data_IF_722089236718
#
_entry.id   IF_722089236718
#
_cell.length_a   1.000
_cell.length_b   1.000
_cell.length_c   1.000
_cell.angle_alpha   90.00
_cell.angle_beta   90.00
_cell.angle_gamma   90.00
#
_symmetry.space_group_name_H-M   'P 1'
#
loop_
_entity.id
_entity.type
_entity.pdbx_description
1 polymer ?
#
# COMPACT_ATOMS: atom_id res chain seq x y z
N UNK A 1 -14.23 -3.99 -0.77
CA UNK A 1 -13.84 -3.44 -2.67
C UNK A 1 -15.25 -3.32 -3.36
N UNK A 2 -15.46 -2.16 -4.11
CA UNK A 2 -16.39 -1.95 -4.58
C UNK A 2 -16.08 -1.65 -6.13
N UNK A 3 -15.89 -2.65 -7.20
CA UNK A 3 -15.10 -1.89 -8.38
C UNK A 3 -15.88 -2.68 -9.89
N UNK A 4 -15.45 -2.22 -10.72
CA UNK A 4 -16.08 -2.91 -12.03
C UNK A 4 -14.68 -3.21 -12.22
N UNK A 5 -14.33 -4.61 -12.64
CA UNK A 5 -13.31 -4.72 -13.16
C UNK A 5 -13.15 -5.82 -14.67
N UNK A 6 -12.46 -5.68 -14.81
CA UNK A 6 -11.84 -6.33 -16.24
C UNK A 6 -11.17 -6.84 -16.31
N UNK A 7 -11.18 -8.44 -16.29
CA UNK A 7 -9.43 -9.22 -16.45
C UNK A 7 -9.47 -10.14 -17.54
N UNK A 8 -8.36 -9.95 -18.45
CA UNK A 8 -8.12 -10.37 -19.33
C UNK A 8 -7.08 -11.06 -19.27
N UNK A 9 -6.88 -12.31 -18.92
CA UNK A 9 -5.86 -13.31 -18.38
C UNK A 9 -5.44 -14.38 -19.08
N UNK A 10 -4.31 -14.66 -19.43
CA UNK A 10 -3.89 -16.04 -19.97
C UNK A 10 -3.46 -16.93 -19.64
N UNK A 11 -3.30 -17.92 -19.02
CA UNK A 11 -2.19 -18.68 -18.23
C UNK A 11 -2.09 -20.19 -18.86
N UNK A 12 -0.53 -20.50 -18.97
CA UNK A 12 -0.04 -21.09 -19.41
C UNK A 12 0.95 -21.62 -19.11
N UNK A 13 2.32 -23.17 -19.87
CA UNK A 13 3.38 -22.76 -18.78
C UNK A 13 2.98 -24.89 -18.11
N UNK A 14 3.12 -25.17 -17.30
CA UNK A 14 2.98 -26.67 -16.28
C UNK A 14 2.31 -25.49 -15.01
N UNK A 15 1.71 -26.32 -14.28
CA UNK A 15 0.86 -26.49 -12.94
C UNK A 15 2.02 -25.99 -11.86
N UNK A 16 3.30 -26.32 -12.02
CA UNK A 16 4.30 -25.82 -10.89
C UNK A 16 5.18 -24.48 -11.09
N UNK A 17 4.98 -24.51 -12.45
CA UNK A 17 5.52 -23.28 -13.22
C UNK A 17 4.92 -22.62 -14.05
N UNK A 18 3.78 -21.70 -13.70
CA UNK A 18 2.72 -21.34 -14.78
C UNK A 18 3.44 -20.10 -15.30
N UNK A 19 3.16 -19.65 -16.35
CA UNK A 19 3.08 -18.23 -17.07
C UNK A 19 1.96 -17.50 -16.84
N UNK A 20 1.49 -16.60 -16.08
CA UNK A 20 0.63 -15.44 -16.21
C UNK A 20 0.96 -14.17 -16.50
N UNK A 21 -0.29 -13.82 -18.15
CA UNK A 21 0.11 -12.50 -18.77
C UNK A 21 -1.37 -11.90 -18.58
N UNK A 22 -1.71 -11.00 -18.69
CA UNK A 22 -2.65 -10.35 -18.60
C UNK A 22 -3.26 -8.71 -18.62
N UNK A 23 -4.31 -8.17 -18.65
CA UNK A 23 -4.34 -6.97 -18.35
C UNK A 23 -5.93 -6.53 -17.58
N UNK A 24 -5.68 -6.12 -16.17
CA UNK A 24 -6.76 -6.03 -15.41
C UNK A 24 -7.01 -4.46 -15.40
N UNK A 25 -8.05 -4.07 -16.05
CA UNK A 25 -8.65 -2.76 -16.22
C UNK A 25 -9.61 -2.81 -14.89
N UNK A 26 -9.68 -1.70 -14.31
CA UNK A 26 -10.35 -1.30 -13.40
C UNK A 26 -10.89 0.12 -13.70
N UNK A 27 -12.93 0.33 -13.64
CA UNK A 27 -13.47 1.64 -13.77
C UNK A 27 -13.67 1.44 -12.26
N UNK A 28 -14.82 2.71 -11.75
CA UNK A 28 -14.93 2.92 -10.85
C UNK A 28 -14.59 2.57 -9.46
N UNK A 29 -13.24 2.23 -9.45
CA UNK A 29 -13.40 1.49 -8.36
C UNK A 29 -12.99 2.15 -6.78
N UNK A 30 -13.71 1.57 -5.57
CA UNK A 30 -13.86 2.47 -4.66
C UNK A 30 -13.05 1.09 -3.48
N UNK A 31 -11.96 1.19 -3.21
CA UNK A 31 -11.38 0.75 -1.91
C UNK A 31 -11.86 1.03 -0.64
N UNK A 32 -12.52 0.47 0.31
CA UNK A 32 -12.84 1.07 1.70
C UNK A 32 -12.22 -0.24 2.75
N UNK A 33 -11.12 0.19 3.31
CA UNK A 33 -10.54 -0.36 4.56
C UNK A 33 -11.72 -0.15 5.44
N UNK A 34 -12.04 -1.57 6.65
CA UNK A 34 -12.82 -1.64 7.63
C UNK A 34 -12.14 -2.47 8.27
N UNK A 35 -11.98 -1.59 9.76
CA UNK A 35 -11.33 -2.16 11.08
C UNK A 35 -11.72 -3.48 11.50
N UNK A 36 -12.58 -4.63 10.90
CA UNK A 36 -13.12 -5.73 10.54
C UNK A 36 -12.45 -6.87 10.22
N UNK A 37 -11.69 -7.65 11.39
CA UNK A 37 -11.75 -9.24 11.94
C UNK A 37 -10.24 -9.51 12.06
N UNK A 38 -10.35 -9.92 13.70
CA UNK A 38 -9.81 -10.83 14.30
C UNK A 38 -10.32 -12.22 13.44
N UNK A 39 -9.65 -13.41 13.19
CA UNK A 39 -9.80 -14.86 13.38
C UNK A 39 -9.96 -15.23 11.85
N UNK A 40 -8.71 -15.67 11.34
CA UNK A 40 -8.42 -16.67 10.55
C UNK A 40 -7.41 -17.41 11.14
N UNK A 41 -7.16 -18.52 11.79
CA UNK A 41 -6.14 -19.43 11.74
C UNK A 41 -6.04 -20.30 10.80
N UNK A 42 -5.09 -19.32 9.91
CA UNK A 42 -4.89 -20.63 9.17
C UNK A 42 -3.32 -20.99 9.58
N UNK A 43 -3.24 -22.67 9.37
CA UNK A 43 -2.45 -23.26 9.93
C UNK A 43 -0.78 -23.23 8.79
N UNK A 44 0.03 -22.36 9.05
CA UNK A 44 0.70 -21.53 7.97
C UNK A 44 1.64 -23.06 7.31
N UNK A 45 1.89 -23.65 8.40
CA UNK A 45 3.16 -24.66 7.82
C UNK A 45 2.13 -25.98 6.69
N UNK A 46 0.62 -26.12 7.20
CA UNK A 46 0.72 -26.93 6.02
C UNK A 46 0.35 -26.50 4.35
N UNK A 47 -0.18 -25.04 4.50
CA UNK A 47 0.02 -24.56 2.96
C UNK A 47 0.94 -24.07 2.15
N UNK A 48 2.30 -23.64 2.92
CA UNK A 48 3.72 -23.29 2.86
C UNK A 48 4.15 -24.54 2.35
N UNK A 49 3.75 -25.57 2.57
CA UNK A 49 4.14 -27.04 2.21
C UNK A 49 4.12 -26.98 0.82
N UNK A 50 3.02 -26.66 0.25
CA UNK A 50 2.69 -27.21 -1.18
C UNK A 50 3.09 -26.08 -2.09
N UNK A 51 2.88 -24.88 -1.73
CA UNK A 51 3.66 -23.43 -2.10
C UNK A 51 5.10 -23.19 -2.50
N UNK A 52 6.09 -24.16 -2.02
CA UNK A 52 7.56 -24.17 -2.00
C UNK A 52 8.11 -24.17 -3.09
N UNK A 53 7.39 -24.56 -4.15
CA UNK A 53 7.97 -25.03 -5.66
C UNK A 53 7.33 -24.06 -6.36
N UNK A 54 6.44 -23.40 -6.37
CA UNK A 54 5.50 -22.79 -7.79
C UNK A 54 6.79 -21.75 -8.10
N UNK A 55 7.62 -21.89 -8.94
CA UNK A 55 8.49 -20.68 -9.51
C UNK A 55 7.46 -20.34 -11.28
N UNK A 56 6.62 -20.19 -10.98
CA UNK A 56 5.93 -19.03 -12.06
C UNK A 56 6.15 -17.83 -12.32
N UNK A 57 5.91 -17.28 -13.05
CA UNK A 57 6.10 -15.94 -13.59
C UNK A 57 4.99 -15.13 -13.93
N UNK A 58 4.53 -13.76 -13.51
CA UNK A 58 3.69 -12.67 -14.32
C UNK A 58 3.77 -11.51 -15.02
N UNK A 59 3.02 -11.31 -15.87
CA UNK A 59 3.22 -10.33 -16.43
C UNK A 59 1.77 -9.56 -16.81
N UNK A 60 1.50 -8.69 -15.66
CA UNK A 60 0.11 -8.16 -15.61
C UNK A 60 0.23 -6.54 -15.64
N UNK A 61 -0.37 -6.26 -16.71
CA UNK A 61 -0.64 -4.73 -16.71
C UNK A 61 -2.02 -4.37 -16.42
N UNK A 62 -1.67 -3.13 -15.22
CA UNK A 62 -3.48 -2.92 -14.13
C UNK A 62 -3.13 -1.52 -15.12
N UNK A 63 -4.66 -1.46 -15.48
CA UNK A 63 -4.74 -0.01 -16.46
C UNK A 63 -5.83 0.51 -15.18
N UNK A 64 -5.81 1.86 -14.66
CA UNK A 64 -7.17 2.36 -14.34
C UNK A 64 -7.99 3.81 -15.13
N UNK A 65 -8.83 2.92 -15.60
CA UNK A 65 -9.94 4.03 -16.77
C UNK A 65 -9.99 5.27 -16.27
N UNK A 66 -10.83 5.00 -15.18
CA UNK A 66 -11.27 6.18 -14.54
C UNK A 66 -10.73 6.94 -12.90
N UNK A 67 -11.14 7.35 -12.66
CA UNK A 67 -10.70 7.71 -11.03
C UNK A 67 -11.10 6.30 -9.95
N UNK A 68 -9.83 6.06 -9.92
CA UNK A 68 -9.88 5.16 -8.66
C UNK A 68 -9.76 5.59 -7.10
N UNK A 69 -10.89 5.10 -6.62
CA UNK A 69 -11.02 5.52 -5.19
C UNK A 69 -10.69 5.09 -4.14
N UNK A 70 -9.30 5.21 -3.56
CA UNK A 70 -8.65 4.58 -2.55
C UNK A 70 -8.84 4.94 -1.01
N UNK A 71 -9.69 4.21 -0.15
CA UNK A 71 -10.57 5.21 1.40
C UNK A 71 -10.45 4.15 2.17
N UNK A 72 -9.45 4.55 3.40
CA UNK A 72 -9.66 4.35 4.71
C UNK A 72 -9.97 4.82 5.95
N UNK A 73 -9.37 4.85 6.68
CA UNK A 73 -10.22 5.34 8.16
C UNK A 73 -9.15 6.86 7.94
N UNK A 74 -7.86 6.53 7.65
CA UNK A 74 -6.96 7.69 7.52
C UNK A 74 -6.60 8.44 6.15
N UNK A 75 -6.86 7.65 5.36
CA UNK A 75 -7.33 8.89 3.97
C UNK A 75 -8.28 8.21 2.98
N UNK A 76 -8.72 9.22 1.98
CA UNK A 76 -9.53 9.47 1.11
C UNK A 76 -9.02 10.08 -0.27
N UNK A 77 -8.48 9.24 -1.22
CA UNK A 77 -7.63 9.71 -2.35
C UNK A 77 -8.32 9.35 -3.51
N UNK A 78 -8.55 10.02 -4.52
CA UNK A 78 -8.88 9.68 -6.06
C UNK A 78 -7.75 9.64 -6.80
N UNK A 79 -7.07 8.60 -7.53
CA UNK A 79 -6.04 7.65 -7.93
C UNK A 79 -6.37 7.56 -9.78
N UNK A 80 -5.09 8.41 -10.59
CA UNK A 80 -5.50 7.50 -11.85
C UNK A 80 -4.14 7.27 -11.73
N UNK A 81 -4.10 6.59 -12.91
CA UNK A 81 -2.39 5.95 -13.09
C UNK A 81 -2.89 4.14 -13.99
N UNK A 82 -1.31 4.05 -14.19
CA UNK A 82 -1.26 2.55 -14.37
C UNK A 82 0.05 2.01 -13.97
N UNK A 83 -0.09 0.34 -13.43
CA UNK A 83 0.62 -0.33 -13.35
C UNK A 83 0.93 -1.55 -13.79
N UNK A 84 2.37 -2.05 -13.52
CA UNK A 84 2.91 -3.41 -14.32
C UNK A 84 3.38 -4.02 -13.32
N UNK A 85 2.69 -5.63 -13.10
CA UNK A 85 3.08 -6.60 -12.45
C UNK A 85 3.85 -7.39 -13.02
N UNK A 86 5.26 -7.66 -13.10
CA UNK A 86 6.13 -8.29 -13.73
C UNK A 86 7.01 -8.65 -12.93
N UNK A 87 7.79 -10.67 -13.52
CA UNK A 87 8.67 -11.16 -12.86
C UNK A 87 8.10 -12.09 -12.08
N UNK A 88 8.96 -13.32 -11.24
CA UNK A 88 8.40 -14.65 -11.15
C UNK A 88 7.84 -14.14 -9.54
N UNK A 89 6.38 -15.58 -9.37
CA UNK A 89 5.36 -15.19 -8.64
C UNK A 89 6.13 -14.84 -7.19
N UNK A 90 7.46 -15.42 -6.80
CA UNK A 90 7.72 -15.03 -5.46
C UNK A 90 8.28 -14.06 -5.08
N UNK A 91 8.64 -13.08 -6.04
CA UNK A 91 9.01 -11.87 -5.68
C UNK A 91 8.38 -10.95 -7.25
N UNK A 92 7.38 -10.65 -7.36
CA UNK A 92 7.16 -9.56 -8.35
C UNK A 92 7.46 -8.04 -8.32
N UNK A 93 7.61 -7.27 -9.08
CA UNK A 93 8.17 -6.32 -9.19
C UNK A 93 7.07 -5.48 -9.75
N UNK A 94 7.12 -3.79 -9.41
CA UNK A 94 5.87 -3.22 -10.05
C UNK A 94 6.49 -1.96 -10.52
N UNK A 95 5.95 -1.88 -11.72
CA UNK A 95 6.03 -0.97 -12.95
C UNK A 95 5.62 0.37 -12.99
N UNK A 96 5.18 1.59 -13.50
CA UNK A 96 4.63 2.70 -13.37
C UNK A 96 4.43 3.31 -12.29
N UNK A 97 2.90 4.52 -12.50
CA UNK A 97 3.00 5.31 -11.59
C UNK A 97 1.44 5.53 -11.61
N UNK A 98 1.03 5.89 -10.10
CA UNK A 98 -0.03 6.81 -9.73
C UNK A 98 0.19 8.11 -9.43
N UNK A 99 -0.96 8.63 -9.77
CA UNK A 99 -1.37 10.04 -10.00
C UNK A 99 -2.83 10.25 -8.87
N UNK A 100 -2.43 10.85 -7.77
CA UNK A 100 -3.05 11.73 -6.57
C UNK A 100 -4.07 12.69 -6.94
N UNK A 101 -5.18 12.78 -7.49
CA UNK A 101 -5.80 14.13 -8.29
C UNK A 101 -6.40 14.72 -7.38
N UNK A 102 -7.07 14.59 -6.42
CA UNK A 102 -7.76 14.77 -4.93
C UNK A 102 -7.56 14.39 -4.03
N UNK A 103 -7.85 14.35 -2.41
CA UNK A 103 -8.43 13.43 -1.31
C UNK A 103 -8.30 14.00 0.10
N UNK A 104 -7.81 13.68 0.67
CA UNK A 104 -7.36 13.52 1.67
C UNK A 104 -6.49 12.48 2.36
N UNK A 105 -5.34 13.20 3.15
CA UNK A 105 -4.91 12.01 4.38
C UNK A 105 -4.84 12.41 5.51
N UNK A 106 -5.12 11.70 6.70
CA UNK A 106 -4.65 11.90 7.79
C UNK A 106 -3.30 11.84 8.39
N UNK A 107 -2.62 12.79 9.49
CA UNK A 107 -1.17 12.43 8.97
C UNK A 107 -1.31 13.10 10.89
N UNK A 108 -0.97 12.15 12.05
CA UNK A 108 -0.66 13.08 12.89
C UNK A 108 -2.30 13.76 13.72
N UNK A 109 -3.29 12.82 13.50
CA UNK A 109 -4.77 13.47 13.43
C UNK A 109 -5.15 14.32 12.89
N UNK A 110 -4.42 15.06 11.86
CA UNK A 110 -5.09 16.29 11.07
C UNK A 110 -5.18 15.76 9.67
N UNK A 111 -6.13 16.26 9.13
CA UNK A 111 -6.59 15.92 7.88
C UNK A 111 -5.66 16.72 7.10
N UNK A 112 -4.56 16.36 5.91
CA UNK A 112 -4.37 17.27 5.09
C UNK A 112 -4.92 16.96 3.88
N UNK A 113 -5.99 17.80 3.31
CA UNK A 113 -5.79 18.07 1.65
C UNK A 113 -4.82 17.83 0.96
N UNK A 114 -4.89 16.60 0.28
CA UNK A 114 -4.19 16.49 -0.75
C UNK A 114 -3.99 17.45 -2.02
N UNK A 115 -3.12 18.30 -2.35
CA UNK A 115 -3.01 19.04 -3.66
C UNK A 115 -2.60 18.42 -4.63
N UNK A 116 -1.34 17.88 -5.05
CA UNK A 116 -0.85 16.74 -5.77
C UNK A 116 0.35 15.34 -5.09
N UNK A 117 -0.06 14.81 -5.66
CA UNK A 117 0.36 13.69 -5.04
C UNK A 117 0.98 12.15 -6.45
N UNK A 118 2.15 11.94 -6.61
CA UNK A 118 2.56 10.79 -7.84
C UNK A 118 3.41 9.96 -5.95
N UNK A 119 3.35 8.41 -6.54
CA UNK A 119 3.43 7.02 -6.72
C UNK A 119 4.17 6.74 -7.87
N UNK A 120 5.42 6.46 -7.69
CA UNK A 120 6.06 6.11 -8.88
C UNK A 120 6.75 4.42 -8.27
N UNK A 121 7.05 3.50 -9.17
CA UNK A 121 7.45 2.32 -9.10
C UNK A 121 8.23 2.12 -10.44
N UNK A 122 9.77 2.09 -10.20
CA UNK A 122 10.38 1.30 -10.80
C UNK A 122 11.09 0.21 -10.53
N UNK A 123 11.01 -0.90 -11.16
CA UNK A 123 11.44 -2.03 -10.97
C UNK A 123 11.04 -2.50 -8.99
N UNK A 124 9.94 -2.02 -8.52
CA UNK A 124 9.67 -1.98 -7.50
C UNK A 124 9.41 -3.38 -6.30
N UNK A 125 9.84 -3.85 -5.13
CA UNK A 125 9.31 -4.67 -4.86
C UNK A 125 8.21 -4.23 -4.12
N UNK A 126 8.17 -2.41 -4.05
CA UNK A 126 6.77 -1.75 -2.75
C UNK A 126 7.76 -0.96 -1.81
N UNK A 127 9.25 -1.47 -1.45
CA UNK A 127 9.59 -0.21 -0.30
C UNK A 127 10.62 0.69 -0.93
N UNK A 128 10.68 0.26 -2.16
CA UNK A 128 11.71 1.12 -2.81
C UNK A 128 10.56 2.15 -4.19
N UNK A 129 9.62 2.27 -3.54
CA UNK A 129 8.68 3.09 -4.28
C UNK A 129 9.10 4.82 -3.74
N UNK A 130 8.85 5.62 -5.24
CA UNK A 130 9.03 6.92 -4.59
C UNK A 130 8.38 8.04 -4.55
N UNK A 131 8.21 8.53 -3.89
CA UNK A 131 6.66 9.80 -3.38
C UNK A 131 7.52 10.73 -3.58
N UNK A 132 6.15 11.61 -4.04
CA UNK A 132 6.23 12.95 -4.08
C UNK A 132 4.68 13.80 -3.78
N UNK A 133 4.69 14.19 -2.62
CA UNK A 133 3.43 14.29 -1.87
C UNK A 133 3.15 15.61 -1.40
N UNK A 134 1.93 16.56 -1.99
CA UNK A 134 2.23 17.93 -1.58
C UNK A 134 0.33 18.14 -0.79
N UNK A 135 0.33 17.90 0.72
CA UNK A 135 -0.83 18.85 1.64
C UNK A 135 -0.91 19.76 2.06
N UNK A 136 -1.81 20.18 2.33
CA UNK A 136 -2.08 21.26 3.20
C UNK A 136 -2.90 20.93 4.48
N UNK A 137 -2.94 21.64 5.86
CA UNK A 137 -3.86 21.62 6.62
C UNK A 137 -3.99 22.95 7.25
N UNK A 138 -5.28 23.51 7.97
CA UNK A 138 -5.42 24.73 8.44
C UNK A 138 -5.51 24.45 9.76
N UNK A 139 -4.79 25.19 10.80
CA UNK A 139 -5.30 25.02 12.14
C UNK A 139 -5.00 26.28 12.88
N UNK A 140 -5.90 26.74 13.55
CA UNK A 140 -6.23 28.12 13.76
C UNK A 140 -5.71 29.38 13.43
N UNK A 141 -6.18 29.12 12.29
CA UNK A 141 -5.91 30.52 11.19
C UNK A 141 -4.41 30.32 11.02
N UNK A 142 -3.60 29.08 10.44
CA UNK A 142 -2.51 28.66 10.21
C UNK A 142 -2.50 27.91 9.26
N UNK A 143 -2.46 27.94 8.19
CA UNK A 143 -2.27 27.25 6.91
C UNK A 143 -0.65 26.15 7.24
N UNK A 144 -0.70 24.79 7.16
CA UNK A 144 0.06 24.27 7.47
C UNK A 144 0.30 23.50 6.04
N UNK A 145 1.88 23.32 5.86
CA UNK A 145 1.88 22.46 4.52
C UNK A 145 2.51 21.24 4.97
N UNK A 146 2.52 19.70 4.32
CA UNK A 146 3.05 18.71 4.34
C UNK A 146 3.90 18.32 2.86
N UNK A 147 4.95 18.00 2.81
CA UNK A 147 5.44 17.57 1.71
C UNK A 147 6.73 15.86 2.15
N UNK A 148 5.78 15.08 1.67
CA UNK A 148 6.69 14.02 1.58
C UNK A 148 7.31 13.66 0.18
N UNK A 149 8.39 12.66 -0.04
CA UNK A 149 9.18 12.90 -0.55
C UNK A 149 10.23 11.75 -0.78
N UNK A 150 11.16 10.69 -2.25
CA UNK A 150 12.03 9.98 -1.97
C UNK A 150 11.74 8.93 -1.47
N UNK A 151 12.54 7.79 -1.37
CA UNK A 151 11.76 6.33 -1.08
C UNK A 151 10.97 6.02 -0.18
N UNK A 152 9.98 5.43 -0.14
CA UNK A 152 9.22 5.14 0.88
C UNK A 152 9.72 3.95 2.49
N UNK A 153 11.34 3.55 1.97
CA UNK A 153 12.06 2.81 3.00
C UNK A 153 12.94 4.22 3.66
N UNK A 154 13.30 5.11 3.02
CA UNK A 154 13.80 6.53 3.51
C UNK A 154 13.13 7.96 3.28
N UNK A 155 11.86 8.01 3.89
CA UNK A 155 11.26 9.12 3.12
C UNK A 155 11.56 10.68 4.17
N UNK A 156 11.93 11.60 3.00
CA UNK A 156 11.99 12.91 3.54
C UNK A 156 10.68 13.63 3.73
N UNK A 157 10.35 13.74 5.13
CA UNK A 157 9.26 14.53 5.43
C UNK A 157 9.56 16.09 5.78
N UNK A 158 9.10 17.22 5.09
CA UNK A 158 8.95 18.56 5.44
C UNK A 158 7.65 18.99 5.62
N UNK A 159 7.32 19.63 7.03
CA UNK A 159 6.82 20.81 7.78
C UNK A 159 7.33 22.04 7.13
N UNK A 160 6.56 23.09 6.62
CA UNK A 160 6.25 24.15 7.12
C UNK A 160 4.60 24.82 6.85
N UNK A 161 4.72 26.08 7.34
CA UNK A 161 3.03 26.89 7.54
C UNK A 161 3.65 28.46 6.88
N UNK A 162 2.53 28.82 7.11
CA UNK A 162 1.97 30.16 7.14
C UNK A 162 0.71 31.05 7.68
N UNK A 163 1.19 31.85 8.73
CA UNK A 163 2.73 32.29 8.73
C UNK A 163 3.95 31.55 9.40
N UNK A 164 5.17 32.16 9.21
CA UNK A 164 6.48 30.88 9.12
C UNK A 164 6.29 30.74 10.89
N UNK A 165 6.40 29.79 11.00
CA UNK A 165 7.01 28.97 12.32
C UNK A 165 8.28 27.99 12.55
N UNK A 166 8.58 28.37 13.45
CA UNK A 166 9.63 26.69 13.31
C UNK A 166 8.77 25.51 13.35
N UNK A 167 9.90 24.42 12.73
CA UNK A 167 9.35 22.93 12.70
C UNK A 167 8.77 22.34 14.15
N UNK A 168 9.51 22.99 15.13
CA UNK A 168 8.94 22.47 16.32
C UNK A 168 7.85 23.02 16.68
N UNK A 169 7.43 24.10 16.43
CA UNK A 169 6.07 25.20 16.55
C UNK A 169 4.83 24.52 15.70
N UNK A 170 5.06 24.34 14.68
CA UNK A 170 4.05 23.24 13.68
C UNK A 170 3.68 22.01 14.40
N UNK A 171 5.17 21.25 14.28
CA UNK A 171 4.98 19.89 15.03
C UNK A 171 4.36 20.09 16.30
N UNK A 172 4.06 20.91 17.33
CA UNK A 172 3.45 21.41 18.33
C UNK A 172 2.11 21.69 18.19
N UNK A 173 1.53 22.33 17.35
CA UNK A 173 0.23 22.38 16.63
C UNK A 173 0.11 21.24 15.99
N UNK A 174 0.84 20.58 15.60
CA UNK A 174 -0.31 19.19 14.58
C UNK A 174 -0.63 18.18 16.21
N UNK A 175 0.21 18.16 17.11
CA UNK A 175 0.36 16.91 18.29
C UNK A 175 -0.12 17.52 19.59
N UNK A 176 -0.87 18.89 19.57
CA UNK A 176 -1.39 19.57 20.85
C UNK A 176 -1.87 19.13 21.75
N UNK A 177 -2.78 17.55 21.34
CA UNK A 177 -3.67 16.84 21.95
C UNK A 177 -3.32 15.94 22.55
N UNK A 178 -1.41 15.38 22.09
CA UNK A 178 -0.74 14.82 22.44
C UNK A 178 0.21 14.51 23.54
N UNK A 179 0.67 14.16 24.22
CA UNK A 179 1.75 14.07 25.66
C UNK A 179 2.53 13.45 25.02
N UNK A 180 3.22 14.32 24.34
CA UNK A 180 4.67 14.07 24.17
C UNK A 180 6.36 15.49 23.99
N UNK A 181 6.01 16.26 25.18
CA UNK A 181 6.51 16.89 25.63
C UNK A 181 7.77 16.64 26.35
N UNK A 182 8.95 16.87 25.61
CA UNK A 182 9.74 16.41 26.10
C UNK A 182 11.23 15.68 25.02
N UNK A 183 10.41 15.30 24.07
CA UNK A 183 11.14 14.68 22.52
C UNK A 183 12.07 15.66 22.07
N UNK A 184 12.97 14.86 21.47
CA UNK A 184 14.44 15.16 20.89
C UNK A 184 14.18 15.43 19.50
N UNK A 185 14.56 16.15 18.71
CA UNK A 185 14.88 16.65 17.36
C UNK A 185 14.48 14.93 16.44
N UNK A 186 15.67 14.28 16.63
CA UNK A 186 15.46 12.89 16.66
C UNK A 186 14.53 11.94 17.00
N UNK A 187 14.15 11.88 17.66
CA UNK A 187 12.96 11.20 18.28
C UNK A 187 11.67 11.17 17.11
N UNK A 188 11.69 12.91 17.44
CA UNK A 188 10.48 13.37 16.32
C UNK A 188 10.41 12.80 14.89
N UNK A 189 11.33 13.20 14.30
CA UNK A 189 12.15 12.65 12.69
C UNK A 189 11.34 11.22 13.04
N UNK A 190 11.63 10.31 13.83
CA UNK A 190 11.46 8.79 13.69
C UNK A 190 9.86 8.51 13.51
N UNK A 191 9.27 9.39 14.97
CA UNK A 191 7.72 9.27 14.86
C UNK A 191 6.68 9.67 13.14
N UNK A 192 7.46 10.88 12.86
CA UNK A 192 6.87 11.05 11.19
C UNK A 192 7.18 10.64 10.47
N UNK A 193 8.22 9.91 10.18
CA UNK A 193 8.16 8.45 9.21
C UNK A 193 7.66 7.32 9.66
N UNK A 194 6.97 6.66 10.97
CA UNK A 194 6.40 6.01 11.27
C UNK A 194 4.98 6.10 10.96
N UNK A 195 4.50 6.97 11.17
CA UNK A 195 2.83 7.48 10.49
C UNK A 195 2.94 7.17 9.34
N UNK A 196 3.55 7.78 8.26
CA UNK A 196 3.43 7.94 7.23
C UNK A 196 3.61 6.63 6.64
N UNK A 197 4.51 5.81 6.90
CA UNK A 197 4.90 4.57 6.65
C UNK A 197 3.49 3.83 6.94
N UNK A 198 2.97 3.55 8.26
CA UNK A 198 1.54 2.75 8.48
C UNK A 198 0.61 3.86 7.83
N UNK A 199 0.56 5.11 7.43
CA UNK A 199 -0.76 5.38 6.32
C UNK A 199 -0.30 4.94 4.74
N UNK A 200 0.73 4.46 4.42
CA UNK A 200 1.07 3.74 2.69
C UNK A 200 0.55 2.21 3.53
N UNK A 201 1.43 1.83 4.24
CA UNK A 201 0.96 0.59 4.36
C UNK A 201 -0.57 0.01 4.29
N UNK A 202 -1.21 0.69 5.16
CA UNK A 202 -2.68 0.66 5.35
C UNK A 202 -3.33 1.10 4.38
N UNK A 203 -2.88 1.85 3.11
CA UNK A 203 -3.19 1.57 1.70
C UNK A 203 -2.88 0.69 0.79
N UNK A 204 -1.95 0.11 0.77
CA UNK A 204 -1.27 -1.15 0.04
C UNK A 204 -1.52 -2.40 0.53
N UNK A 205 -2.65 -2.67 1.79
CA UNK A 205 -3.04 -3.75 2.24
C UNK A 205 -3.48 -4.99 1.06
N UNK A 206 -2.37 -6.24 1.29
CA UNK A 206 -3.04 -7.60 1.00
C UNK A 206 -4.33 -7.97 0.29
N UNK A 207 -5.58 -7.64 1.17
CA UNK A 207 -6.99 -7.53 0.97
C UNK A 207 -7.32 -7.32 -0.24
N UNK A 208 -6.58 -6.33 -1.18
CA UNK A 208 -7.24 -6.42 -2.83
C UNK A 208 -6.46 -8.02 -3.46
N UNK A 209 -5.78 -8.68 -3.24
CA UNK A 209 -5.27 -9.73 -3.46
C UNK A 209 -6.20 -10.69 -3.15
N UNK A 210 -6.69 -10.40 -1.67
CA UNK A 210 -7.98 -11.08 -1.15
C UNK A 210 -9.65 -10.96 -1.87
N UNK A 211 -9.58 -10.14 -2.63
CA UNK A 211 -10.94 -9.96 -3.56
C UNK A 211 -10.53 -10.47 -5.08
N UNK A 212 -9.27 -10.08 -6.06
CA UNK A 212 -9.29 -10.59 -7.00
C UNK A 212 -9.29 -11.99 -6.86
N UNK A 213 -9.04 -13.20 -5.78
CA UNK A 213 -9.35 -13.67 -5.38
C UNK A 213 -10.60 -14.85 -5.86
N UNK A 214 -11.18 -13.80 -5.61
CA UNK A 214 -13.17 -14.34 -5.56
C UNK A 214 -13.13 -13.86 -7.44
N UNK A 215 -12.47 -12.89 -7.73
CA UNK A 215 -13.27 -12.59 -9.11
C UNK A 215 -12.64 -13.68 -9.58
N UNK A 216 -11.41 -13.99 -9.62
CA UNK A 216 -10.71 -14.83 -10.22
C UNK A 216 -11.66 -16.24 -9.85
N UNK A 217 -11.65 -16.37 -8.85
CA UNK A 217 -12.06 -17.70 -8.75
C UNK A 217 -13.51 -18.14 -9.53
N UNK A 218 -14.42 -16.88 -9.91
CA UNK A 218 -15.59 -16.80 -10.51
C UNK A 218 -15.71 -16.86 -11.86
N UNK A 219 -14.57 -15.92 -12.46
CA UNK A 219 -14.21 -16.00 -14.02
C UNK A 219 -13.67 -17.51 -14.44
N UNK A 220 -12.79 -18.18 -13.65
CA UNK A 220 -12.54 -19.55 -14.12
C UNK A 220 -13.56 -20.58 -13.55
N UNK A 221 -14.55 -20.88 -13.05
CA UNK A 221 -15.34 -21.51 -12.20
C UNK A 221 -14.59 -22.12 -11.32
N UNK A 222 -13.96 -22.13 -10.53
CA UNK A 222 -12.80 -22.53 -9.18
C UNK A 222 -13.69 -22.11 -8.12
N UNK A 223 -13.68 -22.94 -7.56
CA UNK A 223 -14.54 -23.01 -5.91
C UNK A 223 -13.46 -22.19 -4.60
N UNK A 224 -12.26 -22.59 -5.34
CA UNK A 224 -11.46 -21.82 -4.66
C UNK A 224 -10.04 -21.08 -4.93
N UNK A 225 -10.03 -20.09 -5.10
CA UNK A 225 -8.63 -18.98 -5.78
C UNK A 225 -7.81 -18.19 -4.67
N UNK A 226 -6.58 -18.71 -3.85
CA UNK A 226 -6.14 -17.73 -2.94
C UNK A 226 -5.09 -17.17 -3.46
N UNK A 227 -4.59 -15.98 -3.11
CA UNK A 227 -3.35 -15.69 -3.02
C UNK A 227 -2.65 -14.76 -1.06
N UNK A 228 -2.12 -15.47 -0.66
CA UNK A 228 -2.00 -15.53 0.59
C UNK A 228 0.03 -15.08 0.54
N UNK A 229 -0.24 -13.90 0.91
CA UNK A 229 1.23 -12.58 0.98
C UNK A 229 2.13 -13.18 2.14
N UNK A 230 2.83 -14.03 2.44
CA UNK A 230 4.16 -14.53 3.56
C UNK A 230 4.76 -13.25 3.69
N UNK A 231 5.10 -13.08 5.11
CA UNK A 231 6.05 -12.32 5.30
C UNK A 231 6.82 -12.68 6.12
N UNK A 232 7.91 -12.90 6.63
CA UNK A 232 9.01 -12.93 7.70
C UNK A 232 9.18 -11.91 8.36
N UNK A 233 8.87 -11.87 9.94
CA UNK A 233 9.11 -11.30 11.35
C UNK A 233 10.71 -11.24 11.50
N UNK A 234 11.28 -9.82 11.13
CA UNK A 234 13.00 -9.99 11.00
C UNK A 234 13.01 -9.82 12.91
N UNK A 235 13.91 -10.62 13.52
CA UNK A 235 14.37 -10.56 14.73
C UNK A 235 15.12 -10.04 15.53
N UNK A 236 15.94 -9.32 13.97
CA UNK A 236 17.31 -9.06 14.37
C UNK A 236 17.01 -7.28 14.36
N UNK A 237 15.70 -6.86 14.15
CA UNK A 237 16.21 -5.37 14.04
C UNK A 237 16.23 -4.09 15.66
N UNK A 238 16.88 -3.59 15.70
CA UNK A 238 17.18 -3.03 17.04
C UNK A 238 16.30 -1.69 16.84
N UNK A 239 15.82 -2.02 16.27
CA UNK A 239 14.86 -0.38 15.87
C UNK A 239 13.25 -1.18 16.59
N UNK A 240 13.05 -0.74 17.86
CA UNK A 240 11.25 -0.86 18.08
C UNK A 240 10.34 0.06 17.14
N UNK A 241 9.26 -0.16 16.70
CA UNK A 241 8.15 0.48 16.24
C UNK A 241 7.98 -0.21 14.75
N UNK A 242 8.67 -0.73 14.26
CA UNK A 242 7.56 -1.39 12.97
C UNK A 242 8.48 -3.06 13.27
N UNK A 243 6.67 -3.95 13.54
CA UNK A 243 7.43 -5.35 12.66
C UNK A 243 8.19 -5.34 11.69
N UNK A 244 9.19 -6.13 11.51
CA UNK A 244 9.69 -5.89 10.01
C UNK A 244 8.74 -6.65 9.27
N UNK A 245 8.67 -6.12 8.59
CA UNK A 245 7.45 -6.90 7.65
C UNK A 245 8.09 -7.04 6.09
N UNK A 246 9.21 -8.32 5.64
CA UNK A 246 9.59 -7.96 4.51
C UNK A 246 8.71 -9.16 3.73
N UNK A 247 8.06 -8.78 2.79
CA UNK A 247 7.31 -9.30 1.80
C UNK A 247 8.27 -10.41 1.53
N UNK A 248 8.14 -11.72 2.31
CA UNK A 248 9.41 -13.05 1.66
C UNK A 248 8.60 -13.90 0.52
N UNK A 249 6.97 -13.86 -0.07
CA UNK A 249 6.96 -14.15 -1.02
C UNK A 249 5.52 -14.38 -0.74
N UNK A 250 4.87 -14.66 -2.45
CA UNK A 250 3.38 -14.79 -2.46
C UNK A 250 2.70 -16.14 -2.85
N UNK A 251 2.04 -16.77 -2.19
CA UNK A 251 1.76 -18.11 -2.46
C UNK A 251 0.11 -18.05 -3.16
N UNK A 252 -0.20 -19.03 -3.74
CA UNK A 252 -1.59 -19.42 -4.67
C UNK A 252 -1.63 -20.74 -4.46
N UNK A 253 -3.15 -20.61 -3.68
CA UNK A 253 -4.03 -21.85 -3.53
C UNK A 253 -5.43 -22.03 -4.57
N UNK A 254 -5.39 -23.15 -5.33
CA UNK A 254 -6.04 -23.12 -6.35
C UNK A 254 -7.00 -24.37 -6.00
N UNK A 255 -8.45 -24.70 -6.03
CA UNK A 255 -9.44 -26.07 -6.31
C UNK A 255 -10.77 -26.00 -6.55
N UNK A 256 -10.68 -27.01 -7.63
CA UNK A 256 -12.23 -27.26 -7.76
C UNK A 256 -12.82 -28.54 -6.86
N UNK A 257 -14.24 -28.22 -6.35
CA UNK A 257 -14.53 -29.52 -5.56
C UNK A 257 -15.88 -30.24 -6.51
#
# INVERSE_FOLDING_TARGET
FKAQADLKAKLTGLFTSPHIEGILTLSQAELNWKDNNKDIPLNPSELLSKLINLKGDIDLEVKILDDFIAKANDFNLKLVGGLKVQGVLSAPKLNGALQIKQGYIAFLDKKFRVSEGKVIFADSTGEDMILDIRAKTEIDDIDVFLNVSGILAQPTITLSSSPVLSESEIISLLMFNKNYAGLTEGELGIILKEELINLIAQGLSIRFLNQLENEVADSFGLDEFKIETIFKEDQDSDLAFFPGLVLETLAFKVGKY
#
